data_IF_006032044243
#
_entry.id   IF_006032044243
#
_cell.length_a   1.000
_cell.length_b   1.000
_cell.length_c   1.000
_cell.angle_alpha   90.00
_cell.angle_beta   90.00
_cell.angle_gamma   90.00
#
_symmetry.space_group_name_H-M   'P 1'
#
loop_
_entity.id
_entity.type
_entity.pdbx_description
1 polymer ?
#
# COMPACT_ATOMS: atom_id res chain seq x y z
N UNK A 1 -27.72 -5.29 -7.21
CA UNK A 1 -27.62 -3.88 -6.80
C UNK A 1 -25.66 -3.73 -7.86
N UNK A 2 -26.02 -2.71 -8.57
CA UNK A 2 -24.58 -2.21 -9.16
C UNK A 2 -23.95 -1.51 -8.00
N UNK A 3 -22.82 -1.82 -7.91
CA UNK A 3 -21.81 -1.57 -6.80
C UNK A 3 -20.94 -0.04 -7.45
N UNK A 4 -21.47 0.90 -7.25
CA UNK A 4 -21.22 2.64 -8.26
C UNK A 4 -20.14 2.92 -7.82
N UNK A 5 -18.70 3.14 -8.36
CA UNK A 5 -17.74 3.93 -7.60
C UNK A 5 -17.95 5.60 -7.92
N UNK A 6 -17.75 6.60 -6.98
CA UNK A 6 -18.11 7.63 -6.82
C UNK A 6 -16.69 8.33 -6.64
N UNK A 7 -16.39 9.13 -8.08
CA UNK A 7 -15.35 10.36 -7.74
C UNK A 7 -15.76 11.37 -6.23
N UNK A 8 -14.98 11.39 -5.22
CA UNK A 8 -14.35 11.72 -3.78
C UNK A 8 -13.93 12.75 -4.59
N UNK A 9 -12.39 13.21 -5.10
CA UNK A 9 -11.83 14.05 -5.40
C UNK A 9 -10.58 13.90 -6.72
N UNK A 10 -10.45 14.91 -7.06
CA UNK A 10 -9.34 14.84 -8.16
C UNK A 10 -8.34 15.57 -8.23
N UNK A 11 -7.28 15.42 -8.41
CA UNK A 11 -5.60 16.47 -8.28
C UNK A 11 -4.91 15.88 -8.07
N UNK A 12 -3.89 16.72 -7.94
CA UNK A 12 -2.33 15.78 -7.24
C UNK A 12 -1.69 15.33 -8.02
N UNK A 13 -0.63 14.86 -8.42
CA UNK A 13 -0.24 13.96 -9.06
C UNK A 13 0.80 12.50 -8.88
N UNK A 14 0.34 11.66 -9.68
CA UNK A 14 0.61 10.29 -9.18
C UNK A 14 -0.02 9.76 -7.15
N UNK A 15 -1.30 9.81 -7.49
CA UNK A 15 -2.13 10.02 -6.13
C UNK A 15 -1.69 8.33 -5.87
N UNK A 16 -1.41 7.86 -4.82
CA UNK A 16 -1.43 6.49 -3.69
C UNK A 16 -1.53 6.61 -2.25
N UNK A 17 -1.57 5.52 -2.11
CA UNK A 17 -1.30 5.35 -1.00
C UNK A 17 -2.29 6.08 0.23
N UNK A 18 -3.78 5.64 0.15
CA UNK A 18 -5.05 6.37 0.66
C UNK A 18 -5.02 5.55 1.67
N UNK A 19 -4.67 6.63 2.88
CA UNK A 19 -5.05 6.31 4.72
C UNK A 19 -5.62 6.87 5.55
N UNK A 20 -6.43 5.90 6.64
CA UNK A 20 -7.29 6.95 7.62
C UNK A 20 -6.26 7.36 8.52
N UNK A 21 -6.67 8.90 9.00
CA UNK A 21 -5.75 9.51 10.35
C UNK A 21 -6.71 10.46 10.77
N UNK A 22 -6.98 9.89 12.06
CA UNK A 22 -8.11 11.21 12.90
C UNK A 22 -9.17 10.95 12.14
N UNK A 23 -9.91 10.29 11.14
CA UNK A 23 -11.22 10.43 10.32
C UNK A 23 -11.06 11.00 9.44
N UNK A 24 -9.99 11.60 8.53
CA UNK A 24 -10.03 12.13 8.03
C UNK A 24 -8.55 11.20 6.64
N UNK A 25 -9.84 10.81 5.74
CA UNK A 25 -8.37 10.43 4.11
C UNK A 25 -7.37 10.92 3.89
N UNK A 26 -6.49 10.59 3.65
CA UNK A 26 -5.17 11.55 3.91
C UNK A 26 -4.75 10.45 1.98
N UNK A 27 -3.86 11.08 1.41
CA UNK A 27 -3.15 10.33 -0.22
C UNK A 27 -1.80 10.94 -0.26
N UNK A 28 -1.20 10.32 -0.83
CA UNK A 28 -0.14 10.37 -1.53
C UNK A 28 -0.14 11.34 -3.01
N UNK A 29 0.86 12.49 -2.59
CA UNK A 29 1.18 12.63 -4.30
C UNK A 29 2.16 12.85 -4.66
N UNK A 30 2.79 11.38 -5.27
CA UNK A 30 3.95 10.91 -5.18
C UNK A 30 4.99 11.93 -6.06
N UNK A 31 4.21 12.56 -6.87
CA UNK A 31 5.36 12.89 -8.13
C UNK A 31 5.44 14.67 -7.66
N UNK A 32 4.34 15.21 -6.93
CA UNK A 32 4.20 16.56 -6.37
C UNK A 32 5.05 16.68 -5.17
N UNK A 33 5.64 15.10 -4.20
CA UNK A 33 6.16 15.50 -3.21
C UNK A 33 4.75 16.02 -1.79
N UNK A 34 3.65 15.57 -1.96
CA UNK A 34 3.09 16.00 -1.17
C UNK A 34 2.29 14.73 0.08
N UNK A 35 1.69 15.34 0.74
CA UNK A 35 0.50 14.58 1.46
C UNK A 35 -0.71 15.36 1.35
N UNK A 36 -1.43 14.58 0.99
CA UNK A 36 -2.87 15.55 0.60
C UNK A 36 -3.88 15.32 1.65
N UNK A 37 -5.02 15.98 2.67
CA UNK A 37 -5.70 15.82 2.79
C UNK A 37 -6.69 15.97 2.29
N UNK A 38 -7.89 14.80 2.46
CA UNK A 38 -9.59 14.75 1.45
C UNK A 38 -10.23 15.76 2.17
N UNK A 39 -10.78 17.02 1.98
CA UNK A 39 -11.45 18.05 2.50
C UNK A 39 -13.14 18.09 1.30
N UNK A 40 -13.48 17.48 1.13
CA UNK A 40 -15.33 17.37 0.94
C UNK A 40 -14.52 16.63 -0.91
N UNK A 41 -14.41 17.58 -1.70
CA UNK A 41 -14.18 17.31 -3.13
C UNK A 41 -12.91 17.71 -3.33
N UNK A 42 -11.94 18.21 -2.67
CA UNK A 42 -10.69 18.87 -3.14
C UNK A 42 -9.37 18.53 -1.86
N UNK A 43 -8.53 18.45 -2.63
CA UNK A 43 -7.24 17.34 -2.19
C UNK A 43 -6.43 19.15 -1.67
N UNK A 44 -6.33 19.37 0.04
CA UNK A 44 -5.52 19.86 0.51
C UNK A 44 -4.08 19.19 1.20
N UNK A 45 -3.15 20.23 0.71
CA UNK A 45 -1.55 19.80 1.36
C UNK A 45 -1.51 19.95 3.04
N UNK A 46 -0.97 18.91 3.24
CA UNK A 46 -1.16 18.72 4.79
C UNK A 46 0.56 18.35 5.23
N UNK A 47 1.50 18.36 4.18
CA UNK A 47 2.91 18.08 4.71
C UNK A 47 3.32 17.92 3.13
N UNK A 48 4.69 18.31 3.32
CA UNK A 48 5.53 18.33 1.92
C UNK A 48 6.68 17.13 2.45
N UNK A 49 7.06 16.23 1.45
CA UNK A 49 8.47 15.55 1.36
C UNK A 49 8.83 15.63 -0.01
N UNK A 50 9.45 14.36 0.19
CA UNK A 50 10.66 13.99 -1.27
C UNK A 50 9.75 13.28 -2.10
N UNK A 51 9.11 12.26 -1.99
CA UNK A 51 8.46 11.40 -3.32
C UNK A 51 7.64 10.32 -2.20
N UNK A 52 6.00 10.92 -1.85
CA UNK A 52 5.27 9.87 -0.84
C UNK A 52 5.08 8.97 -1.73
N UNK A 53 5.47 7.69 -1.01
CA UNK A 53 4.88 6.21 -1.53
C UNK A 53 3.84 5.54 -0.74
N UNK A 54 3.74 5.53 0.68
CA UNK A 54 3.25 4.74 1.49
C UNK A 54 2.55 5.29 2.64
N UNK A 55 1.81 5.31 3.20
CA UNK A 55 1.14 6.59 4.25
C UNK A 55 0.08 5.33 5.49
N UNK A 56 1.07 5.31 6.90
CA UNK A 56 0.13 4.58 7.89
C UNK A 56 0.04 5.95 8.68
N UNK A 57 -0.90 5.78 9.32
CA UNK A 57 -1.31 6.89 10.78
C UNK A 57 -1.52 6.31 12.09
N UNK A 58 -0.84 6.69 13.20
CA UNK A 58 -1.02 5.99 14.32
C UNK A 58 -0.92 7.15 15.34
N UNK A 59 -1.97 6.87 16.35
CA UNK A 59 -1.83 7.37 17.82
C UNK A 59 -1.24 9.34 17.54
N UNK A 60 -1.49 9.71 16.40
CA UNK A 60 -1.21 11.27 15.39
C UNK A 60 0.20 11.17 15.20
N UNK A 61 0.82 10.07 14.63
CA UNK A 61 2.34 10.08 13.97
C UNK A 61 1.66 9.55 12.81
N UNK A 62 2.40 9.98 12.05
CA UNK A 62 1.97 10.05 10.41
C UNK A 62 3.23 9.25 10.09
N UNK A 63 3.27 8.02 9.41
CA UNK A 63 4.09 7.28 8.61
C UNK A 63 4.58 7.50 7.11
N UNK A 64 5.54 7.62 6.85
CA UNK A 64 5.41 8.01 5.45
C UNK A 64 6.89 7.61 4.64
N UNK A 65 6.74 5.94 3.94
CA UNK A 65 7.46 5.83 3.02
C UNK A 65 7.81 6.79 1.81
N UNK A 66 8.99 7.24 1.77
CA UNK A 66 9.79 7.81 0.95
C UNK A 66 10.47 7.42 0.09
N UNK A 67 10.43 7.52 -1.49
CA UNK A 67 11.12 7.46 -3.04
C UNK A 67 12.56 8.07 -2.78
N UNK A 68 12.28 9.49 -2.74
CA UNK A 68 13.60 10.18 -2.71
C UNK A 68 14.13 10.44 -1.86
N UNK A 69 13.78 10.22 -0.60
CA UNK A 69 14.75 10.22 0.67
C UNK A 69 15.67 8.62 0.81
N UNK A 70 14.76 7.71 0.27
CA UNK A 70 14.74 6.44 0.01
C UNK A 70 14.49 5.69 1.95
N UNK A 71 14.04 6.15 2.88
CA UNK A 71 13.70 5.57 3.73
C UNK A 71 12.19 6.06 3.99
N UNK A 72 11.90 5.27 5.55
CA UNK A 72 10.94 5.41 6.26
C UNK A 72 11.30 6.93 6.85
N UNK A 73 9.94 7.71 6.94
CA UNK A 73 10.48 8.92 7.84
C UNK A 73 8.72 8.87 8.99
N UNK A 74 8.84 10.05 10.28
CA UNK A 74 7.94 10.14 10.99
C UNK A 74 7.36 11.55 11.24
N UNK A 75 6.18 11.55 10.78
CA UNK A 75 5.70 13.19 11.11
C UNK A 75 5.78 12.81 12.44
N UNK A 76 5.50 14.29 13.45
CA UNK A 76 4.98 14.14 14.84
C UNK A 76 4.85 15.70 15.15
N UNK A 77 4.56 16.27 16.13
CA UNK A 77 3.90 17.70 15.97
C UNK A 77 4.43 18.64 15.14
N UNK A 78 4.34 18.25 13.87
CA UNK A 78 4.40 19.25 12.62
C UNK A 78 5.81 18.81 12.41
N UNK A 79 7.11 18.17 12.94
CA UNK A 79 8.48 17.48 12.75
C UNK A 79 8.22 16.55 11.76
N UNK A 80 9.24 16.40 10.45
CA UNK A 80 9.35 15.55 10.11
C UNK A 80 10.90 14.70 10.36
N UNK A 81 11.02 13.63 10.64
CA UNK A 81 12.40 13.25 11.31
C UNK A 81 12.21 11.48 10.50
N UNK A 82 13.30 11.34 10.52
CA UNK A 82 13.79 9.82 10.03
C UNK A 82 13.90 8.94 10.63
N UNK A 83 12.85 7.82 10.44
CA UNK A 83 12.81 6.36 11.10
C UNK A 83 14.12 5.27 10.90
N UNK A 84 14.06 5.48 9.41
CA UNK A 84 15.14 4.45 8.80
C UNK A 84 15.43 4.76 7.39
N UNK A 85 16.65 4.15 6.98
CA UNK A 85 17.30 4.22 5.89
C UNK A 85 17.86 3.20 5.06
N UNK A 86 18.68 2.30 5.96
CA UNK A 86 19.10 1.27 5.72
C UNK A 86 19.03 -0.06 6.30
N UNK A 87 19.41 -0.78 5.92
CA UNK A 87 19.66 -2.63 6.31
C UNK A 87 21.15 -2.91 5.87
N UNK A 88 21.72 -3.70 7.23
CA UNK A 88 23.16 -3.92 7.06
C UNK A 88 23.72 -2.89 6.38
N UNK A 89 24.15 -1.83 6.56
CA UNK A 89 24.79 -0.78 5.59
C UNK A 89 24.50 -0.09 4.11
N UNK A 90 23.47 -0.92 4.00
CA UNK A 90 22.45 -0.91 2.34
C UNK A 90 21.53 -0.19 2.32
N UNK A 91 21.56 0.94 1.78
CA UNK A 91 20.42 2.03 1.62
C UNK A 91 19.56 1.40 0.83
N UNK A 92 18.37 1.64 1.09
CA UNK A 92 17.18 0.99 0.89
C UNK A 92 16.74 1.75 -0.67
N UNK A 93 16.03 0.92 -1.46
CA UNK A 93 15.68 1.40 -2.96
C UNK A 93 14.78 2.27 -3.20
N UNK A 94 13.73 2.67 -2.10
CA UNK A 94 12.64 2.93 -1.99
C UNK A 94 11.68 2.51 -1.22
N UNK A 95 10.96 2.79 0.00
CA UNK A 95 10.12 2.07 0.33
C UNK A 95 8.87 2.71 -0.36
N UNK A 96 7.83 1.43 -0.23
CA UNK A 96 7.18 2.10 -1.01
C UNK A 96 5.56 1.58 -0.31
N UNK A 97 5.30 1.18 0.62
CA UNK A 97 4.22 1.31 2.05
C UNK A 97 4.47 0.74 3.03
N UNK A 98 3.79 0.50 4.37
CA UNK A 98 3.80 0.49 5.29
C UNK A 98 2.85 0.37 6.15
N UNK A 99 2.36 -0.61 7.18
CA UNK A 99 1.55 -0.70 7.93
C UNK A 99 2.03 -0.99 9.45
N UNK A 100 1.36 -0.63 10.51
CA UNK A 100 1.21 -1.08 12.19
C UNK A 100 0.63 -2.14 12.75
N UNK A 101 0.89 -2.45 13.50
CA UNK A 101 0.26 -3.42 13.93
C UNK A 101 -0.15 -3.01 15.75
N UNK A 102 -1.33 -3.44 15.99
CA UNK A 102 -1.87 -2.45 17.49
C UNK A 102 -0.78 -2.44 18.56
N UNK A 103 0.49 -3.21 18.49
CA UNK A 103 1.60 -3.57 19.48
C UNK A 103 2.57 -2.20 18.86
N UNK A 104 2.49 -1.70 17.89
CA UNK A 104 3.58 -0.44 16.99
C UNK A 104 5.18 -1.47 16.45
N UNK A 105 4.87 -2.21 16.09
CA UNK A 105 5.42 -3.28 15.45
C UNK A 105 5.15 -2.34 13.78
N UNK A 106 6.12 -1.94 12.97
CA UNK A 106 6.06 -1.46 11.87
C UNK A 106 6.63 -2.67 10.40
N UNK A 107 5.77 -2.78 9.54
CA UNK A 107 5.81 -3.05 8.92
C UNK A 107 6.09 -2.51 7.45
N UNK A 108 6.68 -2.34 6.52
CA UNK A 108 7.19 -1.97 5.20
C UNK A 108 8.13 -2.60 4.03
N UNK A 109 7.33 -2.36 2.84
CA UNK A 109 8.15 -2.93 1.66
C UNK A 109 9.47 -2.02 1.02
N UNK A 110 10.12 -2.69 0.73
CA UNK A 110 11.29 -1.41 -0.39
C UNK A 110 11.08 -2.54 -1.43
N UNK A 111 11.22 -1.84 -2.71
CA UNK A 111 10.90 -2.32 -4.00
C UNK A 111 11.72 -0.90 -4.75
N UNK A 112 12.07 0.56 -4.24
CA UNK A 112 12.04 1.39 -5.16
C UNK A 112 10.95 1.66 -6.25
N UNK A 113 11.42 3.35 -7.22
CA UNK A 113 10.66 2.73 -8.28
C UNK A 113 10.07 1.64 -9.36
N UNK A 114 8.83 1.77 -10.03
CA UNK A 114 8.66 0.81 -10.90
C UNK A 114 9.68 1.17 -12.15
N UNK A 115 10.24 -0.04 -11.95
CA UNK A 115 11.55 -0.99 -13.08
C UNK A 115 12.93 -1.32 -12.01
N UNK A 116 13.08 -0.49 -10.51
CA UNK A 116 14.06 -0.87 -9.90
C UNK A 116 14.34 -2.25 -9.35
N UNK A 117 12.99 -2.95 -9.03
CA UNK A 117 12.96 -4.27 -8.62
C UNK A 117 12.09 -4.78 -9.86
N UNK A 118 12.83 -5.94 -10.26
CA UNK A 118 11.67 -6.35 -11.66
C UNK A 118 11.79 -8.14 -11.92
N UNK A 119 10.77 -8.49 -12.56
CA UNK A 119 11.21 -9.93 -13.09
C UNK A 119 12.42 -10.76 -13.11
N UNK A 120 13.19 -10.04 -14.01
CA UNK A 120 14.43 -10.49 -13.97
C UNK A 120 15.78 -10.72 -12.94
N UNK A 121 15.15 -9.47 -12.18
CA UNK A 121 16.03 -9.28 -10.91
C UNK A 121 14.59 -8.90 -9.60
N UNK A 122 14.56 -9.97 -9.18
CA UNK A 122 13.44 -9.44 -8.33
C UNK A 122 14.56 -8.91 -6.74
N UNK A 123 14.84 -8.23 -6.72
CA UNK A 123 15.76 -7.69 -5.46
C UNK A 123 14.75 -7.18 -4.20
N UNK A 124 13.80 -6.50 -4.40
CA UNK A 124 12.48 -6.18 -3.52
C UNK A 124 12.31 -6.85 -1.89
N UNK A 125 12.15 -5.92 -1.44
CA UNK A 125 12.38 -6.50 0.35
C UNK A 125 11.14 -6.14 1.27
N UNK A 126 10.91 -7.12 2.24
CA UNK A 126 10.01 -6.76 3.32
C UNK A 126 10.39 -6.86 4.98
N UNK A 127 9.97 -5.80 5.57
CA UNK A 127 11.20 -5.39 6.60
C UNK A 127 9.75 -5.24 7.81
N UNK A 128 10.27 -5.45 8.91
CA UNK A 128 9.81 -5.24 10.12
C UNK A 128 10.55 -4.51 11.22
N UNK A 129 10.27 -3.68 11.87
CA UNK A 129 10.71 -2.60 13.22
C UNK A 129 9.96 -3.15 13.90
N UNK A 130 10.57 -3.90 15.49
CA UNK A 130 9.97 -4.18 16.47
C UNK A 130 9.81 -3.23 17.12
N UNK A 131 8.74 -3.23 17.90
CA UNK A 131 7.94 -1.85 18.76
C UNK A 131 9.16 -1.77 20.25
N UNK A 132 9.18 -3.11 20.85
CA UNK A 132 10.11 -3.00 21.88
C UNK A 132 11.67 -2.99 21.74
N UNK A 133 12.56 -3.59 20.53
CA UNK A 133 14.08 -3.31 20.54
C UNK A 133 14.26 -2.67 19.34
N UNK A 134 13.52 -1.78 18.74
CA UNK A 134 13.34 -0.92 17.65
C UNK A 134 14.45 -1.77 16.18
N UNK A 135 14.23 -3.25 16.45
CA UNK A 135 15.08 -4.14 15.76
C UNK A 135 14.69 -4.27 14.51
N UNK A 136 15.32 -3.66 13.63
CA UNK A 136 14.95 -4.00 11.73
C UNK A 136 15.68 -5.21 11.78
N UNK A 137 14.30 -6.10 10.97
CA UNK A 137 14.73 -7.26 10.33
C UNK A 137 14.08 -7.62 8.85
N UNK A 138 14.29 -8.53 8.26
CA UNK A 138 13.54 -8.91 6.95
C UNK A 138 12.92 -10.19 7.30
N UNK A 139 11.83 -9.64 6.29
CA UNK A 139 10.65 -11.25 6.21
C UNK A 139 10.43 -11.55 4.88
N UNK A 140 11.34 -11.27 3.99
CA UNK A 140 11.73 -11.28 3.23
C UNK A 140 13.12 -10.27 2.57
N UNK A 141 14.38 -10.71 2.09
CA UNK A 141 15.32 -10.39 1.59
C UNK A 141 15.43 -10.46 0.54
N UNK A 142 15.61 -8.97 -0.93
CA UNK A 142 15.49 -8.99 -2.09
C UNK A 142 15.16 -10.37 -2.86
N UNK A 143 14.18 -10.99 -2.86
CA UNK A 143 13.50 -11.91 -3.57
C UNK A 143 12.35 -11.65 -4.08
N UNK A 144 12.03 -10.33 -3.98
CA UNK A 144 10.61 -9.58 -4.44
C UNK A 144 10.72 -9.07 -5.82
N UNK A 145 10.04 -9.29 -6.94
CA UNK A 145 9.58 -8.29 -7.83
C UNK A 145 8.55 -7.32 -7.72
N UNK A 146 8.94 -6.57 -7.69
CA UNK A 146 8.29 -5.14 -6.98
C UNK A 146 7.06 -5.09 -6.22
N UNK A 147 7.22 -5.86 -5.19
CA UNK A 147 6.44 -5.27 -3.54
C UNK A 147 5.90 -4.30 -3.69
N UNK A 148 4.19 -3.95 -3.72
CA UNK A 148 3.69 -3.06 -4.07
C UNK A 148 2.85 -2.37 -2.45
N UNK A 149 2.28 -3.71 -2.02
CA UNK A 149 1.62 -2.87 -1.11
C UNK A 149 1.20 -4.07 0.03
N UNK A 150 0.88 -3.80 1.28
CA UNK A 150 1.05 -4.89 2.39
C UNK A 150 -0.50 -4.36 3.67
N UNK A 151 -0.86 -5.39 3.58
CA UNK A 151 -1.76 -5.31 4.65
C UNK A 151 -1.74 -6.73 5.95
N UNK A 152 -2.07 -6.10 6.92
CA UNK A 152 -2.39 -7.25 8.38
C UNK A 152 -3.84 -7.84 7.92
N UNK A 153 -3.65 -9.29 8.44
CA UNK A 153 -4.76 -10.02 8.89
C UNK A 153 -5.71 -9.61 10.16
N UNK A 154 -6.87 -10.10 10.10
CA UNK A 154 -7.14 -9.29 12.08
C UNK A 154 -6.69 -10.30 13.06
N UNK A 155 -5.92 -11.24 12.49
CA UNK A 155 -5.32 -12.07 14.00
C UNK A 155 -4.47 -11.42 14.09
N UNK A 156 -3.56 -10.41 13.43
CA UNK A 156 -2.32 -9.74 13.61
C UNK A 156 -0.99 -10.31 13.50
N UNK A 157 -1.24 -11.88 13.25
CA UNK A 157 0.00 -12.65 12.68
C UNK A 157 0.27 -12.99 11.23
N UNK A 158 -0.53 -12.75 10.41
CA UNK A 158 -1.02 -13.12 9.09
C UNK A 158 -0.23 -11.46 8.26
N UNK A 159 1.03 -11.45 7.89
CA UNK A 159 0.87 -10.26 6.64
C UNK A 159 0.58 -10.60 5.51
N UNK A 160 -0.05 -9.87 4.47
CA UNK A 160 -0.57 -10.33 3.42
C UNK A 160 0.89 -8.76 2.28
N UNK A 161 0.84 -9.61 1.30
CA UNK A 161 2.18 -8.47 -0.08
C UNK A 161 1.76 -8.98 -0.94
N UNK A 162 1.77 -7.73 -1.48
CA UNK A 162 1.13 -8.00 -3.04
C UNK A 162 2.62 -7.92 -3.66
N UNK A 163 2.60 -8.88 -4.45
CA UNK A 163 3.78 -8.62 -5.65
C UNK A 163 3.75 -8.42 -6.71
N UNK A 164 3.38 -7.03 -7.56
CA UNK A 164 2.89 -6.87 -8.30
C UNK A 164 3.42 -7.32 -9.93
N UNK A 165 4.83 -7.77 -10.29
CA UNK A 165 5.30 -8.29 -11.59
C UNK A 165 5.25 -9.45 -11.57
N UNK A 166 4.93 -10.52 -10.16
CA UNK A 166 4.78 -11.80 -10.48
C UNK A 166 3.19 -11.96 -10.40
N UNK A 167 2.39 -10.86 -10.12
CA UNK A 167 0.73 -11.26 -10.09
C UNK A 167 0.42 -11.66 -9.07
N UNK A 168 0.90 -12.05 -7.62
CA UNK A 168 0.38 -12.99 -6.61
C UNK A 168 0.32 -11.92 -5.35
N UNK A 169 -0.29 -12.61 -4.58
CA UNK A 169 -0.80 -12.20 -3.36
C UNK A 169 -0.04 -13.21 -2.42
N UNK A 170 1.06 -12.47 -1.20
CA UNK A 170 1.57 -13.62 -0.73
C UNK A 170 1.31 -13.77 0.79
N UNK A 171 1.51 -14.33 1.15
CA UNK A 171 0.84 -14.58 3.34
C UNK A 171 2.65 -14.62 3.51
N UNK A 172 2.76 -14.12 4.42
CA UNK A 172 3.55 -14.29 5.91
C UNK A 172 2.82 -14.68 6.80
N UNK A 173 3.84 -15.46 7.37
CA UNK A 173 3.52 -16.19 9.19
C UNK A 173 4.62 -15.94 10.03
N UNK A 174 4.84 -16.10 10.76
CA UNK A 174 6.16 -15.98 12.14
C UNK A 174 6.01 -17.05 12.96
N UNK A 175 7.31 -17.74 12.74
CA UNK A 175 7.24 -19.19 13.17
C UNK A 175 8.41 -19.66 14.16
N UNK A 176 8.63 -19.78 15.40
CA UNK A 176 9.90 -19.78 15.79
C UNK A 176 10.60 -18.63 15.54
N UNK A 177 10.55 -17.57 15.65
CA UNK A 177 10.89 -16.34 15.42
C UNK A 177 11.79 -16.05 13.76
N UNK A 178 11.24 -17.07 13.19
CA UNK A 178 11.25 -16.74 11.23
C UNK A 178 9.62 -16.77 11.01
N UNK A 179 10.27 -15.69 9.74
CA UNK A 179 8.59 -15.85 8.39
C UNK A 179 8.89 -16.63 7.53
N UNK A 180 7.77 -17.50 7.55
CA UNK A 180 7.45 -18.66 6.44
C UNK A 180 6.65 -17.29 5.40
N UNK A 181 7.04 -17.77 4.40
CA UNK A 181 6.01 -16.91 2.69
C UNK A 181 5.37 -18.17 2.42
N UNK A 182 4.61 -17.83 1.68
CA UNK A 182 3.74 -18.93 0.57
C UNK A 182 2.90 -18.13 -0.14
N UNK A 183 2.39 -18.53 -1.08
CA UNK A 183 1.83 -17.86 -2.29
C UNK A 183 0.07 -17.87 -1.59
N UNK A 184 -0.63 -16.93 -1.64
CA UNK A 184 -1.74 -16.61 -1.66
C UNK A 184 -2.95 -17.36 -1.66
N UNK A 185 -2.81 -16.21 -3.11
CA UNK A 185 -3.37 -16.10 -3.83
C UNK A 185 -2.67 -15.73 -5.44
N UNK A 186 -2.72 -16.26 -6.72
CA UNK A 186 -2.54 -16.43 -7.80
C UNK A 186 -3.31 -15.53 -9.22
N UNK A 187 -3.18 -14.09 -9.47
CA UNK A 187 -4.14 -13.06 -10.20
C UNK A 187 -3.71 -13.93 -11.99
N UNK A 188 -4.66 -13.21 -12.13
CA UNK A 188 -4.39 -13.23 -14.11
C UNK A 188 -5.01 -11.90 -14.43
N UNK A 189 -4.34 -11.75 -15.80
CA UNK A 189 -4.61 -10.25 -16.12
C UNK A 189 -3.75 -8.97 -16.21
N UNK A 190 -3.96 -8.44 -16.14
CA UNK A 190 -3.33 -6.89 -15.34
C UNK A 190 -1.99 -6.81 -14.80
N UNK A 191 -1.44 -5.62 -15.40
CA UNK A 191 0.20 -5.86 -15.02
C UNK A 191 0.86 -6.73 -13.16
N UNK A 192 -0.43 -6.04 -12.37
CA UNK A 192 -0.59 -7.13 -11.32
C UNK A 192 -1.18 -6.05 -10.04
N UNK A 193 -1.60 -6.70 -9.07
CA UNK A 193 -1.62 -6.14 -7.55
C UNK A 193 -0.57 -5.33 -7.13
N UNK A 194 -1.15 -4.16 -7.05
CA UNK A 194 -0.61 -2.35 -6.66
C UNK A 194 -1.20 -2.31 -5.31
N UNK A 195 -2.39 -2.45 -4.24
CA UNK A 195 -2.69 -2.27 -3.05
C UNK A 195 -3.62 -2.94 -2.50
N UNK A 196 -3.78 -3.18 -1.23
CA UNK A 196 -4.77 -4.46 -0.64
C UNK A 196 -5.08 -3.44 0.36
N UNK A 197 -6.48 -4.03 1.37
CA UNK A 197 -6.90 -3.60 2.37
C UNK A 197 -7.66 -4.96 2.88
N UNK A 198 -7.85 -5.10 3.64
CA UNK A 198 -7.94 -6.06 4.72
C UNK A 198 -9.48 -5.58 6.14
N UNK A 199 -10.63 -6.28 5.99
CA UNK A 199 -11.76 -6.05 6.38
C UNK A 199 -11.47 -6.75 7.86
N UNK A 200 -12.44 -6.57 8.95
CA UNK A 200 -12.21 -6.90 10.01
C UNK A 200 -12.94 -8.82 10.02
N UNK A 201 -13.69 -9.24 8.96
CA UNK A 201 -13.74 -10.71 8.94
C UNK A 201 -12.44 -11.24 7.87
N UNK A 202 -11.27 -10.55 7.41
CA UNK A 202 -10.64 -11.24 6.57
C UNK A 202 -10.62 -10.78 5.66
N UNK A 203 -11.80 -10.40 4.61
CA UNK A 203 -11.68 -10.13 3.41
C UNK A 203 -10.57 -9.32 3.00
N UNK A 204 -10.18 -9.50 1.89
CA UNK A 204 -8.91 -9.03 1.23
C UNK A 204 -9.75 -8.14 -0.10
N UNK A 205 -9.19 -6.87 -0.02
CA UNK A 205 -9.84 -5.93 -1.48
C UNK A 205 -8.52 -5.91 -2.04
N UNK A 206 -8.22 -6.29 -3.32
CA UNK A 206 -7.07 -5.84 -4.18
C UNK A 206 -7.11 -5.28 -5.08
N UNK A 207 -6.73 -3.96 -5.54
CA UNK A 207 -6.43 -3.54 -6.47
C UNK A 207 -5.34 -3.59 -7.52
N UNK A 208 -5.74 -3.74 -8.92
CA UNK A 208 -4.66 -4.19 -9.71
C UNK A 208 -4.14 -2.62 -10.43
N UNK A 209 -3.10 -2.82 -10.84
CA UNK A 209 -2.77 -1.63 -11.67
C UNK A 209 -2.71 -2.41 -13.24
N UNK A 210 -2.79 -1.41 -13.69
CA UNK A 210 -2.16 -1.91 -15.67
C UNK A 210 -1.59 -0.42 -16.08
N UNK A 211 -0.91 -0.74 -17.40
CA UNK A 211 -0.54 0.38 -17.82
C UNK A 211 -1.57 0.93 -18.99
N UNK A 212 -1.95 2.15 -18.44
CA UNK A 212 -3.12 3.34 -18.89
C UNK A 212 -3.00 2.47 -20.91
N UNK A 213 -1.58 3.31 -21.06
CA UNK A 213 -1.49 2.97 -22.94
C UNK A 213 -1.15 1.52 -23.44
N UNK A 214 -1.97 0.37 -22.28
CA UNK A 214 -1.82 -0.68 -22.99
C UNK A 214 -3.27 -1.40 -23.80
N UNK A 215 -4.00 -0.36 -23.92
CA UNK A 215 -5.11 -0.75 -24.12
C UNK A 215 -6.80 -1.02 -23.14
N UNK A 216 -6.09 -1.13 -21.81
CA UNK A 216 -6.57 -1.37 -20.60
C UNK A 216 -7.53 -0.25 -20.27
N UNK A 217 -8.83 -0.06 -20.03
CA UNK A 217 -9.51 1.62 -19.97
C UNK A 217 -10.30 1.15 -18.72
N UNK A 218 -10.09 0.01 -17.91
CA UNK A 218 -11.23 -0.07 -17.08
C UNK A 218 -10.07 -0.90 -15.47
N UNK A 219 -10.21 -0.50 -14.42
CA UNK A 219 -9.45 -1.35 -13.92
C UNK A 219 -10.12 -2.34 -12.93
N UNK A 220 -9.10 -3.05 -11.94
CA UNK A 220 -10.04 -4.04 -11.03
C UNK A 220 -9.41 -3.91 -9.73
N UNK A 221 -10.85 -4.17 -8.85
CA UNK A 221 -10.51 -4.68 -7.51
C UNK A 221 -11.04 -6.50 -7.45
N UNK A 222 -10.34 -7.32 -6.55
CA UNK A 222 -10.60 -8.27 -7.00
C UNK A 222 -10.63 -8.68 -5.09
N UNK A 223 -12.02 -9.11 -4.79
CA UNK A 223 -12.73 -9.37 -3.51
C UNK A 223 -12.01 -11.11 -2.88
N UNK A 224 -11.43 -11.26 -2.13
CA UNK A 224 -10.85 -12.29 -2.05
C UNK A 224 -11.32 -12.54 -0.57
N UNK A 225 -11.84 -14.02 -0.16
CA UNK A 225 -12.16 -14.45 1.56
C UNK A 225 -10.88 -14.78 1.63
N UNK A 226 -11.39 -15.05 3.32
CA UNK A 226 -10.15 -15.29 4.23
C UNK A 226 -9.36 -16.78 3.67
N UNK A 227 -10.53 -17.77 3.36
CA UNK A 227 -9.99 -18.65 2.31
C UNK A 227 -8.97 -18.75 1.29
N UNK A 228 -8.34 -17.45 0.60
CA UNK A 228 -8.10 -17.40 -0.87
C UNK A 228 -9.07 -17.94 -1.80
N UNK A 229 -10.04 -17.63 -1.83
CA UNK A 229 -11.08 -17.87 -2.84
C UNK A 229 -11.32 -16.71 -3.47
N UNK A 230 -11.34 -16.19 -4.81
CA UNK A 230 -11.84 -14.97 -5.18
C UNK A 230 -13.38 -15.48 -5.21
N UNK A 231 -14.13 -14.53 -4.34
CA UNK A 231 -15.60 -13.79 -4.35
C UNK A 231 -16.21 -13.17 -5.66
N UNK A 232 -15.63 -12.34 -5.82
CA UNK A 232 -15.85 -11.17 -6.90
C UNK A 232 -14.61 -10.29 -7.68
N UNK A 233 -14.85 -9.95 -8.76
CA UNK A 233 -14.49 -8.43 -9.02
C UNK A 233 -15.17 -7.83 -9.60
N UNK A 234 -14.42 -6.33 -8.84
CA UNK A 234 -15.31 -4.86 -9.25
C UNK A 234 -14.30 -4.19 -9.98
N UNK A 235 -15.00 -3.70 -11.30
CA UNK A 235 -14.41 -2.84 -12.60
C UNK A 235 -14.39 -1.47 -11.77
N UNK A 236 -13.35 -0.81 -12.11
CA UNK A 236 -13.08 0.69 -11.60
C UNK A 236 -12.72 1.62 -12.84
N UNK A 237 -12.92 2.74 -13.19
CA UNK A 237 -13.42 3.90 -13.89
C UNK A 237 -11.66 4.31 -15.06
N UNK A 238 -10.18 3.93 -14.07
CA UNK A 238 -9.59 4.09 -14.38
C UNK A 238 -8.25 2.98 -14.44
N UNK A 239 -7.86 2.21 -15.29
CA UNK A 239 -6.80 1.35 -15.07
C UNK A 239 -5.55 1.66 -14.18
N UNK A 240 -5.24 2.65 -13.67
CA UNK A 240 -3.60 2.28 -13.59
C UNK A 240 -4.09 2.72 -11.67
N UNK A 241 -4.77 1.73 -10.91
CA UNK A 241 -5.01 1.94 -9.46
C UNK A 241 -3.77 1.05 -8.97
N UNK A 242 -3.51 2.48 -8.25
CA UNK A 242 -2.26 2.69 -7.12
C UNK A 242 -2.51 2.01 -5.20
N UNK A 243 -3.49 2.16 -4.89
CA UNK A 243 -4.04 1.88 -3.30
C UNK A 243 -5.28 1.99 -3.37
N UNK A 244 -5.61 1.28 -1.91
CA UNK A 244 -7.10 1.08 -1.54
C UNK A 244 -6.82 1.60 0.00
N UNK A 245 -7.84 1.45 0.64
CA UNK A 245 -8.09 1.43 2.32
C UNK A 245 -9.34 1.58 2.47
N UNK A 246 -10.19 0.77 3.59
CA UNK A 246 -11.39 0.77 3.82
C UNK A 246 -11.82 2.14 4.86
N UNK A 247 -12.96 2.66 4.71
CA UNK A 247 -13.07 3.80 6.00
C UNK A 247 -13.30 2.95 7.46
N UNK A 248 -13.57 3.65 8.89
CA UNK A 248 -13.33 3.03 9.92
C UNK A 248 -14.13 1.82 10.54
N UNK A 249 -15.32 2.42 9.73
CA UNK A 249 -16.83 0.86 9.81
C UNK A 249 -16.65 -0.12 8.45
N UNK A 250 -15.66 0.00 7.69
CA UNK A 250 -15.16 -1.30 6.84
C UNK A 250 -16.78 -1.06 5.80
N UNK A 251 -17.04 -0.57 5.59
CA UNK A 251 -18.36 -0.05 4.65
C UNK A 251 -18.10 0.71 3.05
N UNK A 252 -16.83 1.67 3.36
CA UNK A 252 -16.45 2.21 2.35
C UNK A 252 -15.26 1.64 1.58
N UNK A 253 -15.16 1.63 0.60
CA UNK A 253 -13.15 1.34 0.13
C UNK A 253 -13.10 2.72 -0.59
N UNK A 254 -11.86 3.42 -0.41
CA UNK A 254 -11.39 4.34 -0.66
C UNK A 254 -9.97 3.66 -1.76
N UNK A 255 -10.34 4.13 -3.13
CA UNK A 255 -9.12 4.20 -4.20
C UNK A 255 -8.13 5.19 -4.26
N UNK A 256 -7.63 5.17 -4.91
CA UNK A 256 -6.45 6.00 -5.51
C UNK A 256 -6.18 5.64 -6.78
N UNK A 257 -6.13 6.13 -8.06
CA UNK A 257 -5.39 6.36 -9.67
C UNK A 257 -4.59 6.98 -9.51
N UNK A 258 -3.53 6.48 -11.06
CA UNK A 258 -2.92 7.81 -11.24
C UNK A 258 -3.16 8.09 -12.34
N UNK A 259 -3.95 6.99 -13.46
CA UNK A 259 -4.13 7.68 -14.67
C UNK A 259 -4.53 9.20 -15.00
N UNK A 260 -5.82 9.51 -14.05
CA UNK A 260 -6.84 10.62 -13.45
C UNK A 260 -6.63 11.47 -12.91
N UNK A 261 -5.65 10.96 -11.95
CA UNK A 261 -5.42 11.51 -10.38
C UNK A 261 -6.72 11.71 -9.74
N UNK A 262 -7.50 10.84 -9.82
CA UNK A 262 -9.05 10.56 -9.13
C UNK A 262 -8.30 9.51 -7.93
N UNK A 263 -9.48 10.03 -6.78
CA UNK A 263 -9.96 9.38 -5.46
C UNK A 263 -11.19 9.04 -5.52
N UNK A 264 -11.52 7.96 -5.56
CA UNK A 264 -12.72 7.15 -5.72
C UNK A 264 -13.33 6.82 -4.16
N UNK A 265 -14.41 6.61 -4.18
CA UNK A 265 -15.54 6.29 -2.96
C UNK A 265 -16.28 4.63 -3.26
N UNK A 266 -16.42 3.78 -3.04
CA UNK A 266 -16.86 2.41 -3.20
C UNK A 266 -17.60 2.25 -1.73
N UNK A 267 -19.14 1.82 -1.86
CA UNK A 267 -20.01 1.42 -0.94
C UNK A 267 -20.17 0.29 -1.21
N UNK A 268 -19.71 -0.62 -0.05
CA UNK A 268 -19.68 -2.48 -0.22
C UNK A 268 -20.98 -3.37 0.44
#
# INVERSE_FOLDING_TARGET
FSCVMEVIAQGGSGLCAPTLASGKLLVASQNSGEVLAVEGSTLVPIMTCGAPSGLCADGGVLYVCDLAAQGVLRQENGQLTELVKEYEAKVFKGPTSIVLDPVGNVFFLDAGPLGETTLQSPKGSAFQITADAQLLQPLALECLAHPSALALAPDQRTIFVTELLTNRLLRFVQRGGAYHCSVFFQFSGHMGPSGIACDQQGTMYVCHYDVASSGTAKGLVSVISPAGKLLREIEAPAPELTGVTLNAEGTILYLTESSTNTVYGLTL
#
